data_IF_326311478915
#
_entry.id   IF_326311478915
#
_cell.length_a   1.000
_cell.length_b   1.000
_cell.length_c   1.000
_cell.angle_alpha   90.00
_cell.angle_beta   90.00
_cell.angle_gamma   90.00
#
_symmetry.space_group_name_H-M   'P 1'
#
loop_
_entity.id
_entity.type
_entity.pdbx_description
1 polymer ?
#
# COMPACT_ATOMS: atom_id res chain seq x y z
N UNK A 1 -56.57 9.90 -38.28
CA UNK A 1 -55.81 9.50 -39.25
C UNK A 1 -54.28 10.32 -38.97
N UNK A 2 -53.10 10.05 -38.22
CA UNK A 2 -51.93 10.81 -37.92
C UNK A 2 -50.67 9.86 -37.83
N UNK A 3 -50.28 8.98 -38.61
CA UNK A 3 -49.41 8.10 -38.23
C UNK A 3 -48.31 8.64 -38.07
N UNK A 4 -47.45 8.02 -37.00
CA UNK A 4 -46.08 8.54 -36.30
C UNK A 4 -45.28 7.72 -36.87
N UNK A 5 -44.18 8.64 -37.48
CA UNK A 5 -43.12 8.30 -38.16
C UNK A 5 -41.83 8.15 -37.10
N UNK A 6 -41.96 6.61 -36.81
CA UNK A 6 -40.59 6.18 -35.96
C UNK A 6 -39.62 6.44 -35.86
N UNK A 7 -38.56 7.05 -36.18
CA UNK A 7 -37.14 7.04 -36.41
C UNK A 7 -36.29 6.36 -35.74
N UNK A 8 -35.80 5.18 -35.98
CA UNK A 8 -35.39 4.35 -35.81
C UNK A 8 -33.80 4.60 -35.92
N UNK A 9 -33.21 5.22 -34.57
CA UNK A 9 -31.91 5.38 -34.28
C UNK A 9 -31.14 4.52 -33.98
N UNK A 10 -30.76 3.50 -35.00
CA UNK A 10 -30.19 2.99 -35.18
C UNK A 10 -28.68 3.44 -34.69
N UNK A 11 -28.10 2.91 -33.26
CA UNK A 11 -27.17 2.72 -32.77
C UNK A 11 -26.02 2.68 -33.53
N UNK A 12 -25.70 3.02 -34.19
CA UNK A 12 -24.25 2.54 -35.42
C UNK A 12 -23.04 2.04 -33.70
N UNK A 13 -23.30 0.69 -33.51
CA UNK A 13 -22.18 0.10 -32.58
C UNK A 13 -20.83 0.07 -33.26
N UNK A 14 -19.96 0.85 -32.87
CA UNK A 14 -18.86 1.26 -33.24
C UNK A 14 -17.78 0.04 -32.58
N UNK A 15 -16.77 -0.77 -33.64
CA UNK A 15 -16.35 -1.74 -33.05
C UNK A 15 -15.42 -1.31 -32.19
N UNK A 16 -15.44 -2.76 -31.18
CA UNK A 16 -14.85 -2.45 -29.97
C UNK A 16 -13.34 -1.79 -30.16
N UNK A 17 -12.46 -1.89 -30.71
CA UNK A 17 -11.23 -1.40 -31.32
C UNK A 17 -10.98 -0.15 -30.48
N UNK A 18 -12.69 0.73 -31.64
CA UNK A 18 -12.05 2.52 -31.32
C UNK A 18 -12.48 3.00 -29.70
N UNK A 19 -12.57 1.91 -28.91
CA UNK A 19 -12.79 2.38 -27.50
C UNK A 19 -11.60 2.81 -26.89
N UNK A 20 -10.66 1.67 -27.55
CA UNK A 20 -9.13 1.42 -27.21
C UNK A 20 -8.27 2.95 -26.88
N UNK A 21 -7.79 3.34 -26.00
CA UNK A 21 -6.87 4.89 -25.59
C UNK A 21 -5.84 4.74 -26.59
N UNK A 22 -5.77 3.88 -27.23
CA UNK A 22 -4.56 3.41 -28.34
C UNK A 22 -4.89 4.14 -29.49
N UNK A 23 -6.31 3.92 -29.96
CA UNK A 23 -7.42 4.39 -31.04
C UNK A 23 -7.31 5.71 -31.02
N UNK A 24 -7.74 5.98 -29.66
CA UNK A 24 -8.16 7.13 -29.50
C UNK A 24 -7.28 8.61 -29.58
N UNK A 25 -5.88 7.80 -28.78
CA UNK A 25 -4.55 8.78 -29.02
C UNK A 25 -4.27 8.84 -30.77
N UNK A 26 -4.10 8.10 -31.38
CA UNK A 26 -3.77 7.70 -32.71
C UNK A 26 -4.75 8.84 -33.64
N UNK A 27 -5.80 8.90 -33.66
CA UNK A 27 -6.83 9.59 -34.23
C UNK A 27 -6.82 10.87 -33.61
N UNK A 28 -6.45 11.47 -32.51
CA UNK A 28 -6.44 12.49 -32.12
C UNK A 28 -5.34 13.23 -32.83
N UNK A 29 -3.76 12.55 -32.90
CA UNK A 29 -2.57 13.04 -32.79
C UNK A 29 -2.64 12.90 -34.46
N UNK A 30 -2.80 12.28 -34.93
CA UNK A 30 -3.13 11.88 -36.51
C UNK A 30 -4.18 13.27 -37.63
N UNK A 31 -4.93 12.99 -36.48
CA UNK A 31 -6.47 14.83 -37.56
C UNK A 31 -6.00 16.20 -37.00
N UNK A 32 -5.10 16.20 -35.59
CA UNK A 32 -4.04 17.39 -35.23
C UNK A 32 -2.99 17.76 -36.33
N UNK A 33 -2.26 16.92 -36.69
CA UNK A 33 -1.16 17.05 -37.96
C UNK A 33 -1.68 17.56 -38.92
N UNK A 34 -2.96 16.39 -39.46
CA UNK A 34 -3.30 16.31 -40.78
C UNK A 34 -4.48 17.83 -40.95
N UNK A 35 -5.05 18.18 -39.83
CA UNK A 35 -5.67 19.56 -40.01
C UNK A 35 -4.64 20.67 -40.27
N UNK A 36 -3.47 20.76 -39.55
CA UNK A 36 -2.55 21.71 -39.39
C UNK A 36 -2.17 22.10 -40.90
N UNK A 37 -1.86 20.51 -41.34
CA UNK A 37 -1.26 20.49 -42.48
C UNK A 37 -1.92 21.34 -43.73
N UNK A 38 -2.97 20.27 -43.63
CA UNK A 38 -4.77 21.33 -44.28
C UNK A 38 -4.45 22.83 -44.70
N UNK A 39 -4.81 23.48 -42.95
CA UNK A 39 -4.43 24.80 -42.44
C UNK A 39 -3.36 25.71 -43.93
N UNK A 40 -2.20 25.02 -43.69
CA UNK A 40 -0.97 25.17 -44.28
C UNK A 40 -1.24 25.24 -45.83
N UNK A 41 -1.62 24.22 -46.52
CA UNK A 41 -1.69 23.99 -47.88
C UNK A 41 -2.64 24.50 -48.43
N UNK A 42 -4.22 24.86 -47.34
CA UNK A 42 -4.98 25.67 -48.01
C UNK A 42 -5.05 27.29 -47.80
N UNK A 43 -3.48 27.52 -46.81
CA UNK A 43 -3.40 29.02 -46.78
C UNK A 43 -2.65 29.38 -47.77
N UNK A 44 -1.19 28.42 -48.10
CA UNK A 44 -0.37 28.60 -49.58
C UNK A 44 -1.49 29.05 -50.93
N UNK A 45 -2.38 27.72 -50.79
CA UNK A 45 -2.94 27.76 -52.24
C UNK A 45 -4.01 29.32 -52.59
N UNK A 46 -4.48 29.95 -51.07
CA UNK A 46 -5.21 30.67 -50.76
C UNK A 46 -4.53 32.34 -51.08
N UNK A 47 -3.43 31.91 -50.96
CA UNK A 47 -2.04 33.34 -51.29
C UNK A 47 -1.58 33.32 -52.43
N UNK A 48 -1.39 31.91 -53.39
CA UNK A 48 -0.99 32.55 -54.79
C UNK A 48 -2.32 32.20 -55.54
N UNK A 49 -3.69 32.22 -55.03
CA UNK A 49 -4.83 32.59 -56.22
C UNK A 49 -5.01 33.82 -55.95
N UNK A 50 -4.68 34.78 -54.42
CA UNK A 50 -5.10 36.18 -54.54
C UNK A 50 -3.29 36.77 -54.91
N UNK A 51 -2.60 36.34 -55.11
CA UNK A 51 -1.56 37.08 -55.94
C UNK A 51 -1.89 37.26 -57.55
N UNK A 52 -2.44 36.81 -58.29
CA UNK A 52 -2.92 36.84 -59.85
C UNK A 52 -4.30 36.88 -60.68
N UNK A 53 -4.75 37.03 -61.35
CA UNK A 53 -5.78 36.52 -62.14
C UNK A 53 -5.48 34.95 -63.08
N UNK A 54 -6.13 34.36 -62.54
CA UNK A 54 -5.62 33.02 -63.00
C UNK A 54 -7.30 32.60 -64.39
N UNK A 55 -7.00 32.34 -65.17
CA UNK A 55 -7.83 32.07 -66.22
C UNK A 55 -7.65 31.17 -67.59
N UNK A 56 -7.61 30.41 -67.57
CA UNK A 56 -7.54 29.08 -69.25
C UNK A 56 -7.51 30.07 -70.15
N UNK A 57 -6.74 29.82 -71.15
CA UNK A 57 -5.94 30.57 -72.56
C UNK A 57 -7.38 30.26 -73.06
N UNK A 58 -8.36 30.97 -73.68
CA UNK A 58 -9.60 31.10 -74.46
C UNK A 58 -9.63 31.60 -75.52
N UNK A 59 -8.78 32.70 -76.23
CA UNK A 59 -8.56 33.19 -77.49
C UNK A 59 -7.02 33.53 -78.08
N UNK A 60 -7.09 32.91 -78.58
CA UNK A 60 -6.34 33.18 -79.93
C UNK A 60 -6.24 34.47 -80.99
N UNK A 61 -5.77 35.44 -81.31
CA UNK A 61 -5.09 36.43 -81.85
C UNK A 61 -4.44 36.45 -82.74
N UNK A 62 -5.19 36.75 -84.17
CA UNK A 62 -3.98 36.63 -85.23
C UNK A 62 -3.31 38.08 -85.40
N UNK A 63 -2.10 38.21 -85.75
CA UNK A 63 -1.34 38.96 -85.90
C UNK A 63 -1.15 39.07 -86.95
N UNK A 64 -0.92 40.09 -88.34
CA UNK A 64 -0.66 40.30 -89.46
C UNK A 64 0.87 40.52 -89.63
N UNK A 65 1.29 38.98 -90.03
CA UNK A 65 3.01 39.55 -90.89
C UNK A 65 3.78 39.88 -91.39
N UNK A 66 4.50 40.93 -91.53
CA UNK A 66 4.64 41.75 -92.43
C UNK A 66 6.37 41.25 -92.18
N UNK A 67 6.86 41.26 -93.79
CA UNK A 67 8.95 41.08 -94.04
C UNK A 67 8.64 41.82 -94.96
N UNK A 68 9.43 42.98 -94.75
CA UNK A 68 9.95 43.85 -95.63
C UNK A 68 9.21 44.51 -96.24
N UNK A 69 7.88 45.06 -96.14
CA UNK A 69 7.01 45.65 -96.14
C UNK A 69 5.86 44.75 -96.75
N UNK A 70 6.02 43.42 -96.96
CA UNK A 70 5.37 42.41 -97.51
C UNK A 70 4.52 41.94 -96.24
N UNK A 71 3.01 41.36 -96.95
CA UNK A 71 2.25 40.90 -95.87
C UNK A 71 2.59 39.36 -96.30
N UNK A 72 3.08 38.19 -95.40
CA UNK A 72 3.47 36.85 -95.68
C UNK A 72 2.22 36.01 -94.81
N UNK A 73 0.97 36.70 -94.23
CA UNK A 73 0.54 36.00 -93.59
C UNK A 73 0.08 36.07 -92.38
N UNK A 74 -0.99 35.46 -91.45
CA UNK A 74 -1.48 36.08 -90.26
C UNK A 74 -0.54 34.89 -89.28
N UNK A 75 0.03 35.21 -88.07
CA UNK A 75 0.31 34.63 -87.04
C UNK A 75 -0.62 34.16 -85.68
N UNK A 76 -0.47 33.17 -85.10
CA UNK A 76 -1.23 33.68 -84.26
C UNK A 76 -0.28 34.14 -83.08
N UNK A 77 -0.98 34.75 -82.32
CA UNK A 77 -0.07 35.72 -81.10
C UNK A 77 -0.96 35.69 -80.18
N UNK A 78 -0.61 35.76 -78.28
CA UNK A 78 -1.34 35.92 -77.34
C UNK A 78 -0.57 37.30 -76.88
N UNK A 79 -1.81 37.63 -75.77
CA UNK A 79 -1.02 39.14 -75.13
C UNK A 79 -0.40 38.37 -74.36
N UNK A 80 0.61 38.63 -73.49
CA UNK A 80 1.58 39.07 -72.62
C UNK A 80 0.45 38.20 -71.11
N UNK A 81 -0.25 39.37 -70.64
CA UNK A 81 -1.27 39.13 -69.31
C UNK A 81 -2.39 37.73 -69.84
N UNK A 82 -2.92 36.88 -70.76
CA UNK A 82 -3.32 35.95 -71.14
C UNK A 82 -2.46 34.84 -70.85
N UNK A 83 -1.27 34.81 -71.32
CA UNK A 83 0.11 34.06 -71.03
C UNK A 83 0.28 33.57 -69.63
N UNK A 84 0.53 35.16 -68.85
CA UNK A 84 0.49 34.92 -67.31
C UNK A 84 -0.67 34.48 -66.52
N UNK A 85 -1.64 34.67 -67.10
CA UNK A 85 -2.83 33.92 -66.88
C UNK A 85 -3.17 32.58 -66.75
N UNK A 86 -2.55 31.95 -67.86
CA UNK A 86 -2.79 30.57 -68.23
C UNK A 86 -1.83 30.15 -67.48
N UNK A 87 -0.64 30.69 -67.34
CA UNK A 87 0.39 30.25 -66.24
C UNK A 87 0.16 29.79 -64.61
N UNK A 88 -0.80 31.25 -64.35
CA UNK A 88 -0.90 31.18 -63.38
C UNK A 88 -1.74 29.88 -62.83
N UNK A 89 -3.07 29.78 -63.49
CA UNK A 89 -3.89 28.70 -63.95
C UNK A 89 -3.31 27.15 -63.95
N UNK A 90 -2.33 26.56 -64.55
CA UNK A 90 -1.80 25.77 -64.02
C UNK A 90 -1.16 24.97 -63.19
N UNK A 91 -0.25 26.71 -62.53
CA UNK A 91 0.44 26.15 -61.54
C UNK A 91 -0.61 25.98 -60.62
N UNK A 92 -1.66 26.38 -60.32
CA UNK A 92 -3.10 26.40 -59.33
C UNK A 92 -3.33 24.97 -59.49
N UNK A 93 -3.74 24.61 -60.46
CA UNK A 93 -3.86 23.30 -60.69
C UNK A 93 -2.71 22.14 -60.69
N UNK A 94 -1.88 22.55 -60.80
CA UNK A 94 -0.79 21.35 -60.13
C UNK A 94 -0.54 21.72 -58.87
N UNK A 95 -0.40 22.50 -57.94
CA UNK A 95 -0.43 23.07 -56.79
C UNK A 95 -1.66 22.08 -56.01
N UNK A 96 -2.87 21.98 -56.75
CA UNK A 96 -4.18 21.74 -55.73
C UNK A 96 -3.79 19.93 -56.26
N UNK A 97 -3.37 19.95 -57.08
CA UNK A 97 -3.06 18.36 -56.82
C UNK A 97 -1.88 17.64 -56.57
N UNK A 98 -1.02 18.03 -56.25
CA UNK A 98 0.45 17.70 -55.76
C UNK A 98 -0.36 18.23 -54.02
N UNK A 99 -1.33 19.11 -53.45
CA UNK A 99 -1.67 19.26 -52.48
C UNK A 99 -2.16 18.01 -52.02
N UNK A 100 -3.15 17.73 -52.87
CA UNK A 100 -4.40 16.60 -52.37
C UNK A 100 -3.15 14.81 -52.33
N UNK A 101 -1.82 14.94 -53.05
CA UNK A 101 -1.45 13.84 -52.87
C UNK A 101 -0.68 14.02 -51.44
N UNK A 102 -0.04 14.76 -51.41
CA UNK A 102 0.62 15.24 -49.94
C UNK A 102 -0.03 14.61 -48.79
N UNK A 103 -1.39 15.82 -48.73
CA UNK A 103 -2.24 15.48 -47.80
C UNK A 103 -2.89 13.66 -47.66
N UNK A 104 -3.27 13.21 -48.55
CA UNK A 104 -3.14 12.12 -48.63
C UNK A 104 -2.12 11.19 -47.84
N UNK A 105 -0.61 10.93 -48.43
CA UNK A 105 -0.04 10.59 -47.97
C UNK A 105 0.47 10.69 -46.57
N UNK A 106 0.36 11.39 -45.89
CA UNK A 106 0.30 12.49 -44.61
C UNK A 106 -0.75 11.35 -44.39
N UNK A 107 -1.69 11.20 -44.24
CA UNK A 107 -2.57 10.66 -43.84
C UNK A 107 -2.35 9.62 -42.85
N UNK A 108 -2.05 9.06 -44.27
CA UNK A 108 -1.63 7.25 -44.18
C UNK A 108 -0.47 6.84 -43.59
N UNK A 109 0.78 7.85 -43.47
CA UNK A 109 1.98 7.69 -42.49
C UNK A 109 1.72 8.38 -41.24
N UNK A 110 0.42 9.36 -40.92
CA UNK A 110 0.30 9.75 -39.60
C UNK A 110 -0.50 8.43 -39.04
N UNK A 111 -1.32 7.98 -39.77
CA UNK A 111 -1.75 6.90 -38.76
C UNK A 111 -1.02 5.83 -38.58
N UNK A 112 -0.09 5.77 -39.39
CA UNK A 112 0.94 4.47 -38.94
C UNK A 112 1.56 4.69 -37.73
N UNK A 113 2.05 6.11 -38.07
CA UNK A 113 3.33 6.25 -37.14
C UNK A 113 2.54 6.42 -35.57
N UNK A 114 1.16 6.90 -35.61
CA UNK A 114 0.92 7.30 -34.34
C UNK A 114 0.05 5.91 -33.37
N UNK A 115 0.02 4.41 -34.86
CA UNK A 115 -0.55 3.17 -33.94
C UNK A 115 0.96 2.67 -33.34
N UNK A 116 1.77 3.21 -34.19
CA UNK A 116 3.50 2.08 -34.02
C UNK A 116 3.33 3.12 -32.06
N UNK A 117 3.86 4.43 -31.75
CA UNK A 117 3.89 5.24 -30.79
C UNK A 117 2.93 4.98 -30.00
N UNK A 118 1.74 4.95 -30.33
CA UNK A 118 0.42 4.78 -29.01
C UNK A 118 0.90 3.25 -28.52
N UNK A 119 1.16 2.56 -29.33
CA UNK A 119 1.69 1.02 -29.32
C UNK A 119 2.49 0.92 -28.23
N UNK A 120 3.35 1.65 -28.65
CA UNK A 120 5.31 0.95 -27.52
C UNK A 120 4.61 2.27 -25.98
N UNK A 121 3.78 3.46 -26.45
CA UNK A 121 3.72 4.05 -24.75
C UNK A 121 2.48 3.62 -24.16
N UNK A 122 1.76 2.48 -24.52
CA UNK A 122 1.02 2.05 -23.59
C UNK A 122 1.39 0.63 -23.30
N UNK A 123 2.23 -0.14 -23.70
CA UNK A 123 3.25 -1.22 -23.55
C UNK A 123 3.36 -1.77 -21.70
N UNK A 124 4.13 -0.64 -21.42
CA UNK A 124 3.77 -0.53 -19.73
C UNK A 124 2.78 -0.57 -18.73
N UNK A 125 1.67 0.01 -19.17
CA UNK A 125 -0.04 0.06 -18.71
C UNK A 125 -0.24 -1.28 -18.99
N UNK A 126 -0.30 -1.88 -20.26
CA UNK A 126 -0.33 -3.40 -19.97
C UNK A 126 0.44 -4.44 -19.73
N UNK A 127 1.19 -4.20 -19.06
CA UNK A 127 2.73 -5.17 -17.89
C UNK A 127 2.27 -4.91 -16.88
N UNK A 128 1.42 -3.79 -16.50
CA UNK A 128 1.33 -3.26 -15.01
C UNK A 128 -0.61 -4.40 -15.03
N UNK A 129 -0.76 -4.22 -15.76
CA UNK A 129 -2.29 -4.26 -16.02
C UNK A 129 -2.81 -6.07 -16.26
N UNK A 130 -1.49 -6.73 -16.77
CA UNK A 130 -1.38 -8.34 -16.89
C UNK A 130 -0.83 -8.66 -15.54
N UNK A 131 0.43 -8.06 -14.94
CA UNK A 131 0.78 -9.07 -13.85
C UNK A 131 0.06 -8.36 -12.26
N UNK A 132 -0.62 -7.43 -12.42
CA UNK A 132 -1.97 -7.26 -10.92
C UNK A 132 -3.21 -7.81 -11.57
N UNK A 133 -3.66 -8.82 -13.01
CA UNK A 133 -4.43 -9.54 -12.65
C UNK A 133 -4.11 -11.16 -13.00
N UNK A 134 -2.93 -11.55 -12.83
CA UNK A 134 -1.71 -12.34 -12.62
C UNK A 134 -1.58 -12.96 -10.80
N UNK A 135 -1.61 -11.80 -10.15
CA UNK A 135 -1.61 -11.80 -8.54
C UNK A 135 -3.07 -12.59 -7.82
N UNK A 136 -2.53 -13.43 -7.37
CA UNK A 136 -3.64 -14.30 -6.28
C UNK A 136 -2.70 -14.31 -4.86
N UNK A 137 -4.67 -14.26 -4.24
CA UNK A 137 -3.95 -14.43 -2.81
C UNK A 137 -2.93 -15.34 -2.29
N UNK A 138 -2.91 -16.44 -2.97
CA UNK A 138 -2.20 -17.92 -2.54
C UNK A 138 -0.38 -17.47 -3.22
N UNK A 139 -0.39 -16.32 -4.25
CA UNK A 139 1.22 -16.42 -4.48
C UNK A 139 0.72 -14.86 -5.04
N UNK A 140 1.94 -13.92 -3.95
CA UNK A 140 1.68 -12.68 -3.89
C UNK A 140 3.55 -12.33 -4.42
N UNK A 141 4.12 -13.18 -4.61
CA UNK A 141 5.74 -12.50 -4.61
C UNK A 141 5.72 -12.09 -5.96
N UNK A 142 5.22 -11.96 -6.64
CA UNK A 142 4.87 -11.59 -8.10
C UNK A 142 5.15 -9.92 -8.46
N UNK A 143 6.14 -9.52 -9.03
CA UNK A 143 6.56 -8.07 -8.94
C UNK A 143 6.54 -7.75 -10.39
N UNK A 144 5.88 -5.80 -10.52
CA UNK A 144 5.97 -5.54 -11.71
C UNK A 144 7.24 -5.44 -12.74
N UNK A 145 8.34 -5.03 -12.03
CA UNK A 145 9.67 -4.92 -12.06
C UNK A 145 9.79 -3.93 -13.33
N UNK A 146 9.44 -3.04 -13.56
CA UNK A 146 8.73 -2.07 -14.94
C UNK A 146 10.59 -1.75 -15.76
N UNK A 147 11.15 -2.74 -16.21
CA UNK A 147 12.45 -1.85 -17.20
C UNK A 147 12.22 -0.48 -17.68
N UNK A 148 13.43 0.42 -17.99
CA UNK A 148 12.83 1.54 -18.56
C UNK A 148 13.45 2.69 -17.66
N UNK A 149 13.11 4.11 -18.46
CA UNK A 149 13.09 5.34 -17.95
C UNK A 149 12.62 5.79 -17.04
N UNK A 150 12.95 6.73 -15.74
CA UNK A 150 12.37 6.98 -14.64
C UNK A 150 11.23 8.30 -14.92
N UNK A 151 10.15 7.59 -15.59
CA UNK A 151 9.06 8.36 -15.89
C UNK A 151 7.84 7.99 -14.56
N UNK A 152 6.73 8.74 -14.90
CA UNK A 152 5.49 8.70 -14.13
C UNK A 152 4.81 7.27 -14.35
N UNK A 153 5.01 6.59 -15.34
CA UNK A 153 4.75 4.95 -15.61
C UNK A 153 5.75 3.73 -14.61
N UNK A 154 6.91 4.38 -14.71
CA UNK A 154 8.05 3.74 -13.78
C UNK A 154 7.77 4.10 -11.89
N UNK A 155 7.14 4.98 -11.74
CA UNK A 155 7.02 5.58 -10.31
C UNK A 155 5.54 4.83 -10.05
N UNK A 156 4.69 5.01 -10.87
CA UNK A 156 3.44 3.87 -10.38
C UNK A 156 3.66 1.99 -10.21
N UNK A 157 4.72 1.57 -11.29
CA UNK A 157 5.29 0.15 -10.90
C UNK A 157 5.80 0.22 -9.42
N UNK A 158 6.61 1.10 -9.24
CA UNK A 158 7.72 0.97 -7.74
C UNK A 158 6.46 1.17 -7.06
N UNK A 159 5.12 2.29 -6.88
CA UNK A 159 4.44 2.49 -6.08
C UNK A 159 3.53 0.78 -5.56
N UNK A 160 3.32 0.23 -6.58
CA UNK A 160 2.66 -1.15 -7.10
C UNK A 160 3.40 -2.41 -6.09
N UNK A 161 4.38 -2.15 -6.28
CA UNK A 161 5.53 -2.91 -5.89
C UNK A 161 5.70 -3.07 -4.56
N UNK A 162 5.56 -1.35 -4.07
CA UNK A 162 5.77 -1.64 -2.73
C UNK A 162 4.32 -2.07 -2.46
N UNK A 163 3.45 -1.52 -2.50
CA UNK A 163 1.96 -2.13 -1.68
C UNK A 163 2.39 -3.55 -1.77
N UNK A 164 2.34 -4.52 -2.91
CA UNK A 164 2.82 -5.77 -2.92
C UNK A 164 3.39 -6.35 -2.11
N UNK A 165 4.54 -5.63 -1.49
CA UNK A 165 5.40 -5.91 -0.42
C UNK A 165 4.99 -5.74 0.78
N UNK A 166 4.17 -4.50 1.14
CA UNK A 166 3.46 -4.90 2.39
C UNK A 166 2.45 -5.82 2.45
N UNK A 167 2.23 -6.24 1.21
CA UNK A 167 1.06 -7.16 1.64
C UNK A 167 1.56 -9.06 1.24
N UNK A 168 2.59 -9.07 0.99
CA UNK A 168 3.17 -10.33 0.64
C UNK A 168 3.66 -10.33 2.38
N UNK A 169 4.13 -9.20 3.09
CA UNK A 169 4.48 -9.67 4.93
C UNK A 169 3.19 -9.28 5.47
N UNK A 170 2.19 -8.55 5.49
CA UNK A 170 1.11 -8.96 6.10
C UNK A 170 0.49 -10.70 5.74
N UNK A 171 0.48 -11.20 4.79
CA UNK A 171 -0.03 -11.90 4.39
C UNK A 171 0.66 -13.42 5.34
N UNK A 172 2.22 -13.23 5.22
CA UNK A 172 3.79 -14.16 5.65
C UNK A 172 2.70 -14.35 7.23
N UNK A 173 2.75 -13.00 7.77
CA UNK A 173 2.60 -12.93 9.16
C UNK A 173 1.26 -13.57 9.81
N UNK A 174 0.21 -13.46 8.70
CA UNK A 174 -0.74 -14.07 9.12
C UNK A 174 -0.91 -15.30 8.82
N UNK A 175 -0.23 -16.10 8.02
CA UNK A 175 0.03 -17.53 8.14
C UNK A 175 1.08 -18.27 9.27
N UNK A 176 1.79 -17.21 8.94
CA UNK A 176 2.60 -18.06 10.64
C UNK A 176 1.81 -17.67 12.09
N UNK A 177 1.01 -16.55 11.93
CA UNK A 177 0.03 -16.58 13.26
C UNK A 177 -0.65 -17.86 13.36
N UNK A 178 -1.97 -18.44 12.11
CA UNK A 178 -2.37 -19.71 11.88
C UNK A 178 -1.57 -20.62 12.39
N UNK A 179 -0.57 -20.74 12.00
CA UNK A 179 0.61 -22.01 12.15
C UNK A 179 0.83 -22.22 13.30
N UNK A 180 1.09 -21.07 14.04
CA UNK A 180 1.55 -21.09 15.59
C UNK A 180 0.82 -21.01 16.58
N UNK A 181 -0.66 -20.15 16.46
CA UNK A 181 -1.65 -21.45 17.06
C UNK A 181 -2.25 -22.50 17.08
N UNK A 182 -2.51 -22.84 15.79
CA UNK A 182 -2.24 -24.58 15.60
C UNK A 182 -1.42 -25.31 16.22
N UNK A 183 -0.10 -25.39 16.59
CA UNK A 183 0.44 -25.68 17.12
C UNK A 183 0.60 -25.50 18.23
N UNK A 184 0.13 -24.74 19.46
CA UNK A 184 0.26 -23.88 20.49
C UNK A 184 -1.53 -24.33 21.38
N UNK A 185 -2.36 -24.67 19.98
CA UNK A 185 -3.55 -25.17 20.72
C UNK A 185 -3.66 -26.87 20.77
N UNK A 186 -2.93 -27.45 19.64
CA UNK A 186 -2.96 -28.94 19.73
C UNK A 186 -2.20 -29.71 20.99
N UNK A 187 -1.32 -28.92 21.81
CA UNK A 187 -0.70 -29.29 22.91
C UNK A 187 -1.08 -29.24 24.13
N UNK A 188 -2.28 -28.11 24.48
CA UNK A 188 -3.27 -28.53 25.64
C UNK A 188 -4.89 -29.69 25.24
N UNK A 189 -4.70 -29.31 23.93
CA UNK A 189 -5.88 -30.21 23.69
C UNK A 189 -5.34 -31.56 24.16
N UNK A 190 -4.36 -31.84 23.63
CA UNK A 190 -3.74 -33.43 23.98
C UNK A 190 -3.63 -34.17 25.19
N UNK A 191 -3.46 -32.53 26.49
CA UNK A 191 -3.62 -32.62 27.59
C UNK A 191 -4.36 -33.45 28.26
N UNK A 192 -5.85 -32.54 27.39
CA UNK A 192 -6.95 -32.69 27.76
C UNK A 192 -7.59 -33.96 27.18
N UNK A 193 -7.36 -34.17 26.75
CA UNK A 193 -7.89 -35.61 26.17
C UNK A 193 -7.22 -37.02 26.90
N UNK A 194 -5.70 -36.85 27.18
CA UNK A 194 -5.14 -37.68 28.11
C UNK A 194 -5.61 -37.90 28.72
N UNK A 195 -5.83 -36.58 29.78
CA UNK A 195 -6.26 -36.72 31.55
C UNK A 195 -7.90 -37.40 31.32
N UNK A 196 -9.03 -37.17 30.11
CA UNK A 196 -10.59 -37.06 30.11
C UNK A 196 -10.15 -38.90 29.41
N UNK A 197 -9.06 -39.92 28.68
CA UNK A 197 -9.03 -40.87 28.14
C UNK A 197 -8.48 -41.74 29.80
N UNK A 198 -7.97 -41.18 30.38
CA UNK A 198 -7.19 -41.96 31.83
C UNK A 198 -8.27 -41.86 32.69
N UNK A 199 -9.25 -40.58 32.95
CA UNK A 199 -10.39 -40.81 33.71
C UNK A 199 -11.60 -42.01 33.14
N UNK A 200 -12.03 -41.52 32.12
CA UNK A 200 -12.86 -42.71 31.66
C UNK A 200 -12.79 -44.03 31.26
N UNK A 201 -11.30 -44.33 30.96
CA UNK A 201 -11.08 -45.60 30.88
C UNK A 201 -10.64 -46.54 31.84
N UNK A 202 -10.48 -45.84 32.99
CA UNK A 202 -9.86 -46.78 34.27
C UNK A 202 -11.28 -46.90 35.67
N UNK A 203 -11.55 -48.01 35.33
CA UNK A 203 -12.98 -48.81 35.90
C UNK A 203 -12.83 -48.40 37.33
N UNK A 204 -11.28 -48.15 38.31
CA UNK A 204 -11.48 -47.76 39.59
C UNK A 204 -10.48 -46.90 39.63
N UNK A 205 -10.36 -45.76 39.29
CA UNK A 205 -9.55 -44.29 39.68
C UNK A 205 -9.80 -43.87 41.00
N UNK A 206 -8.44 -43.85 42.07
CA UNK A 206 -8.64 -43.06 43.16
C UNK A 206 -9.03 -41.74 42.72
N UNK A 207 -10.04 -41.33 43.80
CA UNK A 207 -10.01 -39.97 43.65
C UNK A 207 -9.48 -38.81 43.90
N UNK A 208 -8.33 -39.13 44.33
CA UNK A 208 -6.70 -38.11 43.97
C UNK A 208 -6.44 -37.88 42.94
N UNK A 209 -6.47 -39.26 41.91
CA UNK A 209 -5.82 -39.17 40.49
C UNK A 209 -7.12 -38.41 39.48
N UNK A 210 -8.45 -38.36 39.73
CA UNK A 210 -9.99 -37.80 39.49
C UNK A 210 -9.34 -35.68 39.65
N UNK A 211 -9.12 -35.94 41.19
CA UNK A 211 -8.87 -34.27 41.39
C UNK A 211 -7.50 -33.96 40.67
N UNK A 212 -6.55 -34.70 40.36
CA UNK A 212 -5.20 -33.97 39.90
C UNK A 212 -6.28 -34.44 38.18
N UNK A 213 -6.53 -35.49 37.73
CA UNK A 213 -6.70 -34.92 36.32
C UNK A 213 -7.66 -33.58 36.00
N UNK A 214 -8.64 -33.20 36.97
CA UNK A 214 -9.86 -32.05 36.67
C UNK A 214 -8.61 -30.83 36.85
N UNK A 215 -7.71 -30.78 37.47
CA UNK A 215 -7.13 -29.38 37.64
C UNK A 215 -6.18 -29.37 36.66
N UNK A 216 -5.89 -30.52 35.99
CA UNK A 216 -4.72 -30.52 34.67
C UNK A 216 -5.99 -30.01 33.36
N UNK A 217 -6.66 -30.21 33.55
CA UNK A 217 -7.71 -30.08 32.58
C UNK A 217 -8.06 -28.25 32.37
N UNK A 218 -8.73 -28.21 33.86
CA UNK A 218 -8.67 -26.53 34.36
C UNK A 218 -7.81 -26.01 33.86
N UNK A 219 -6.91 -26.01 34.17
CA UNK A 219 -5.26 -25.46 33.38
C UNK A 219 -5.34 -25.14 32.46
N UNK A 220 -5.16 -26.80 31.33
CA UNK A 220 -4.99 -26.54 30.28
C UNK A 220 -6.30 -25.76 29.47
N UNK A 221 -7.37 -25.53 29.86
CA UNK A 221 -8.98 -25.32 29.45
C UNK A 221 -8.28 -23.60 29.64
N UNK A 222 -8.01 -22.83 30.67
CA UNK A 222 -7.60 -21.48 31.69
C UNK A 222 -6.37 -21.11 30.17
N UNK A 223 -5.38 -21.92 29.81
CA UNK A 223 -4.37 -21.71 29.07
C UNK A 223 -5.05 -21.36 27.47
N UNK A 224 -5.64 -22.30 26.82
CA UNK A 224 -6.53 -22.13 25.52
C UNK A 224 -7.75 -21.15 26.05
N UNK A 225 -8.20 -20.71 27.14
CA UNK A 225 -8.91 -18.97 26.78
C UNK A 225 -7.89 -18.07 26.45
N UNK A 226 -7.24 -18.07 27.41
CA UNK A 226 -5.83 -16.69 27.29
C UNK A 226 -5.08 -16.82 25.68
N UNK A 227 -5.19 -17.76 25.26
CA UNK A 227 -4.30 -18.19 23.89
C UNK A 227 -5.24 -17.48 23.04
N UNK A 228 -6.64 -17.80 22.76
CA UNK A 228 -7.71 -17.66 21.81
C UNK A 228 -8.09 -16.06 22.05
N UNK A 229 -7.77 -15.07 23.21
CA UNK A 229 -7.89 -13.98 23.61
C UNK A 229 -6.54 -13.03 22.60
N UNK A 230 -5.84 -13.67 23.12
CA UNK A 230 -4.63 -13.26 22.42
C UNK A 230 -4.44 -13.38 21.49
N UNK A 231 -5.13 -14.21 20.25
CA UNK A 231 -5.12 -14.41 18.92
C UNK A 231 -5.62 -13.40 18.49
N UNK A 232 -7.72 -13.67 19.51
CA UNK A 232 -8.24 -12.15 18.99
C UNK A 232 -8.10 -10.76 19.29
N UNK A 233 -7.03 -10.35 20.06
CA UNK A 233 -6.35 -9.27 20.27
C UNK A 233 -5.58 -8.91 18.67
N UNK A 234 -4.78 -9.69 18.70
CA UNK A 234 -3.99 -10.00 17.36
C UNK A 234 -4.62 -9.57 15.51
N UNK A 235 -5.84 -10.52 15.63
CA UNK A 235 -6.68 -10.53 14.65
C UNK A 235 -7.62 -9.13 14.56
N UNK A 236 -7.70 -8.64 15.70
CA UNK A 236 -8.97 -7.01 15.49
C UNK A 236 -7.81 -6.07 15.40
N UNK A 237 -6.19 -6.10 15.44
CA UNK A 237 -5.68 -4.46 14.99
C UNK A 237 -4.97 -4.96 13.43
N UNK A 238 -5.62 -5.48 12.30
CA UNK A 238 -5.42 -5.44 11.16
C UNK A 238 -6.78 -4.33 10.25
N UNK A 239 -7.45 -4.28 11.52
CA UNK A 239 -8.39 -3.33 11.19
C UNK A 239 -7.98 -1.54 11.72
N UNK A 240 -7.96 -1.01 10.73
CA UNK A 240 -7.78 0.22 11.42
C UNK A 240 -8.39 1.17 12.42
N UNK A 241 -7.55 1.75 13.44
CA UNK A 241 -8.03 1.99 14.66
C UNK A 241 -8.94 3.09 14.79
N UNK A 242 -10.21 3.01 15.64
CA UNK A 242 -11.57 3.07 15.23
C UNK A 242 -11.87 3.75 16.57
N UNK A 243 -10.71 4.53 17.10
CA UNK A 243 -10.83 5.28 18.48
C UNK A 243 -9.46 5.66 18.52
N UNK A 244 -9.56 6.55 17.85
CA UNK A 244 -8.50 7.62 18.37
C UNK A 244 -8.88 8.83 19.68
N UNK A 245 -8.96 8.20 20.42
CA UNK A 245 -9.31 8.95 21.82
C UNK A 245 -8.44 9.46 22.47
N UNK A 246 -8.57 10.31 23.47
CA UNK A 246 -7.82 11.03 24.61
C UNK A 246 -7.62 10.53 25.10
N UNK A 247 -6.57 9.12 26.01
CA UNK A 247 -5.81 8.04 26.87
C UNK A 247 -5.26 8.73 27.97
N UNK A 248 -5.43 9.22 29.43
CA UNK A 248 -4.47 9.26 29.95
C UNK A 248 -3.69 7.75 30.64
N UNK A 249 -2.74 7.62 30.34
CA UNK A 249 -1.79 6.67 30.26
C UNK A 249 -1.23 6.01 31.44
N UNK A 250 -0.97 7.10 32.55
CA UNK A 250 -1.46 6.91 34.18
C UNK A 250 -2.63 6.17 34.88
N UNK A 251 -3.60 6.71 34.28
CA UNK A 251 -5.26 5.76 34.17
C UNK A 251 -5.11 4.28 33.78
N UNK A 252 -4.73 4.17 32.81
CA UNK A 252 -4.49 2.84 31.95
C UNK A 252 -3.31 1.85 33.29
N UNK A 253 -2.54 2.48 33.44
CA UNK A 253 -1.62 1.83 34.30
C UNK A 253 -1.82 1.26 35.72
N UNK A 254 -2.61 2.25 36.31
CA UNK A 254 -3.89 2.39 37.56
C UNK A 254 -4.41 1.31 37.37
N UNK A 255 -5.43 1.24 36.18
CA UNK A 255 -6.06 -0.17 36.14
C UNK A 255 -5.75 -1.11 36.38
N UNK A 256 -3.94 -1.67 35.35
CA UNK A 256 -3.56 -2.88 35.30
C UNK A 256 -2.93 -2.97 37.03
N UNK A 257 -2.72 -2.16 37.27
CA UNK A 257 -1.89 -2.31 38.87
C UNK A 257 -3.27 -2.89 39.43
N UNK A 258 -4.33 -2.19 39.79
CA UNK A 258 -5.61 -3.04 40.33
C UNK A 258 -5.98 -4.41 40.28
N UNK A 259 -6.14 -4.69 39.00
CA UNK A 259 -6.22 -5.72 38.71
C UNK A 259 -5.20 -7.08 38.72
N UNK A 260 -3.68 -6.85 38.81
CA UNK A 260 -2.82 -7.70 39.44
C UNK A 260 -2.15 -7.48 41.39
N UNK A 261 -2.56 -6.04 41.98
CA UNK A 261 -2.59 -6.36 43.22
C UNK A 261 -2.70 -7.43 44.10
N UNK A 262 -3.88 -8.04 43.45
CA UNK A 262 -4.45 -9.69 44.50
C UNK A 262 -3.02 -10.93 44.19
N UNK A 263 -2.69 -10.74 42.80
CA UNK A 263 -2.08 -11.93 42.49
C UNK A 263 -0.49 -11.74 42.70
N UNK A 264 0.25 -10.31 42.92
CA UNK A 264 1.07 -9.78 43.57
C UNK A 264 1.31 -10.24 44.73
N UNK A 265 -0.09 -10.04 45.51
CA UNK A 265 0.22 -10.35 47.18
C UNK A 265 -0.07 -11.58 47.37
N UNK A 266 -0.76 -12.52 46.34
CA UNK A 266 -0.52 -13.80 47.23
C UNK A 266 0.54 -14.42 46.86
N UNK A 267 1.56 -13.81 45.95
CA UNK A 267 2.72 -14.32 45.50
C UNK A 267 4.16 -13.49 46.75
N UNK A 268 3.38 -12.86 47.60
CA UNK A 268 4.05 -12.17 48.80
C UNK A 268 5.06 -10.67 47.72
N UNK A 269 4.19 -10.44 46.99
CA UNK A 269 5.33 -9.35 46.01
C UNK A 269 4.48 -8.13 46.62
N UNK A 270 5.51 -7.17 46.40
CA UNK A 270 5.06 -5.86 46.87
C UNK A 270 5.13 -4.73 45.50
N UNK A 271 3.34 -4.08 45.32
CA UNK A 271 3.65 -3.26 44.23
C UNK A 271 3.74 -1.75 44.61
N UNK A 272 4.94 -1.49 43.87
CA UNK A 272 4.87 0.16 43.74
C UNK A 272 4.66 1.00 43.02
N UNK A 273 3.34 1.74 43.03
CA UNK A 273 3.03 3.03 42.16
C UNK A 273 3.77 4.47 42.09
N UNK A 274 3.99 4.71 40.98
CA UNK A 274 4.68 5.76 40.71
C UNK A 274 4.29 7.02 39.76
N UNK A 275 2.78 7.02 39.43
CA UNK A 275 2.06 7.36 38.09
C UNK A 275 2.13 8.95 38.77
N UNK A 276 2.20 9.49 37.78
CA UNK A 276 1.80 11.02 36.96
C UNK A 276 0.91 11.54 36.30
N UNK A 277 -0.06 11.89 36.54
CA UNK A 277 -1.69 12.04 35.89
C UNK A 277 -1.08 13.78 34.94
N UNK A 278 -2.16 13.14 33.79
CA UNK A 278 -2.27 14.24 32.75
C UNK A 278 -1.30 13.34 31.85
N UNK A 279 -1.18 12.10 31.13
CA UNK A 279 -0.31 11.81 30.49
C UNK A 279 -0.92 11.24 29.64
N UNK A 280 -1.23 12.61 28.73
CA UNK A 280 -2.76 12.18 27.16
C UNK A 280 -1.61 11.31 25.98
N UNK A 281 -2.20 9.94 25.61
CA UNK A 281 -2.11 9.28 24.70
C UNK A 281 -2.51 9.24 23.67
N UNK A 282 -2.81 9.48 22.15
CA UNK A 282 -3.61 9.27 21.61
C UNK A 282 -3.79 7.90 21.21
N UNK A 283 -4.88 6.88 21.36
CA UNK A 283 -5.14 5.38 21.17
C UNK A 283 -6.50 4.90 22.05
N UNK A 284 -6.12 3.59 22.24
CA UNK A 284 -6.98 2.66 23.02
C UNK A 284 -6.57 2.49 24.30
N UNK A 285 -7.59 2.71 25.12
CA UNK A 285 -7.44 2.76 26.37
C UNK A 285 -6.98 1.35 26.72
N UNK A 286 -8.03 0.09 26.67
CA UNK A 286 -7.85 -1.29 26.43
C UNK A 286 -6.91 -2.11 25.84
N UNK A 287 -5.75 -1.44 25.17
CA UNK A 287 -4.78 -1.73 24.33
C UNK A 287 -3.75 -1.20 25.24
N UNK A 288 -3.86 -0.01 25.94
CA UNK A 288 -2.61 0.36 26.83
C UNK A 288 -2.81 -0.61 28.02
N UNK A 289 -3.91 -0.07 28.67
CA UNK A 289 -4.11 -1.03 30.01
C UNK A 289 -3.83 -2.83 30.13
N UNK A 290 -4.14 -3.47 28.78
CA UNK A 290 -3.74 -4.50 28.85
C UNK A 290 -1.89 -4.42 28.05
N UNK A 291 -1.14 -3.85 27.52
CA UNK A 291 -0.15 -3.47 27.34
C UNK A 291 0.71 -3.53 29.02
N UNK A 292 0.36 -3.15 29.74
CA UNK A 292 1.08 -2.69 30.85
C UNK A 292 0.58 -4.13 31.89
N UNK A 293 -0.47 -4.47 31.44
CA UNK A 293 -0.91 -5.96 32.23
C UNK A 293 -0.15 -7.55 31.65
N UNK A 294 0.55 -7.05 30.38
CA UNK A 294 1.07 -8.11 30.14
C UNK A 294 2.79 -8.06 30.75
N UNK A 295 2.84 -7.03 30.92
CA UNK A 295 4.54 -6.55 31.26
C UNK A 295 4.47 -7.50 33.12
N UNK A 296 3.11 -6.93 33.96
CA UNK A 296 2.80 -7.22 35.57
C UNK A 296 2.52 -8.92 35.23
N UNK A 297 2.14 -9.12 34.73
CA UNK A 297 2.18 -10.84 34.40
C UNK A 297 3.58 -11.54 34.53
N UNK A 298 4.10 -10.90 33.50
CA UNK A 298 5.81 -11.50 33.84
C UNK A 298 6.46 -10.69 35.19
N UNK A 299 6.14 -9.69 35.26
CA UNK A 299 7.06 -9.01 36.45
C UNK A 299 6.63 -10.20 37.54
N UNK A 300 5.34 -10.39 37.74
CA UNK A 300 4.70 -11.34 39.14
C UNK A 300 5.19 -13.05 38.98
N UNK A 301 5.17 -13.15 38.13
CA UNK A 301 5.86 -14.57 37.54
C UNK A 301 7.18 -14.66 37.78
N UNK A 302 7.94 -14.11 37.52
CA UNK A 302 9.44 -14.31 37.61
C UNK A 302 10.27 -13.39 39.10
N UNK A 303 9.48 -12.54 39.06
CA UNK A 303 9.90 -12.15 40.75
C UNK A 303 10.11 -12.84 41.78
N UNK A 304 11.68 -13.13 42.74
CA UNK A 304 11.04 -13.98 43.45
C UNK A 304 10.09 -13.52 44.80
N UNK A 305 9.73 -14.41 45.67
CA UNK A 305 8.66 -13.77 46.84
C UNK A 305 9.37 -12.79 47.74
N UNK A 306 9.04 -11.64 47.97
CA UNK A 306 9.57 -11.10 49.33
C UNK A 306 10.09 -9.84 48.21
N UNK A 307 10.17 -9.74 47.28
CA UNK A 307 10.80 -8.55 46.53
C UNK A 307 9.74 -7.42 46.13
N UNK A 308 10.07 -6.46 45.15
CA UNK A 308 9.06 -5.32 44.73
C UNK A 308 9.20 -5.38 43.31
N UNK A 309 7.98 -5.20 42.78
CA UNK A 309 7.42 -4.69 41.67
C UNK A 309 7.04 -3.14 41.61
N UNK A 310 7.74 -2.29 40.86
CA UNK A 310 7.64 -0.84 40.42
C UNK A 310 6.89 -0.47 39.26
N UNK A 311 5.69 0.25 38.89
CA UNK A 311 5.22 0.75 37.74
C UNK A 311 5.01 1.78 37.94
N UNK A 312 5.79 2.61 36.92
CA UNK A 312 5.81 4.40 37.05
C UNK A 312 5.30 5.36 35.76
N UNK A 313 4.99 6.26 35.73
CA UNK A 313 4.89 6.74 34.36
C UNK A 313 4.94 8.18 34.86
N UNK A 314 5.60 8.85 33.22
CA UNK A 314 5.79 10.33 33.50
C UNK A 314 6.44 11.23 32.60
N UNK A 315 6.85 11.61 32.29
CA UNK A 315 7.03 12.45 30.76
C UNK A 315 8.34 13.45 30.77
N UNK A 316 9.35 12.76 29.87
CA UNK A 316 10.77 13.22 29.54
C UNK A 316 10.79 13.74 28.09
N UNK A 317 11.96 14.71 28.03
CA UNK A 317 12.04 14.88 26.64
C UNK A 317 11.27 15.36 25.67
N UNK A 318 9.66 15.29 25.81
CA UNK A 318 8.42 15.11 25.03
C UNK A 318 7.86 13.87 24.33
N UNK A 319 8.44 13.00 24.96
CA UNK A 319 8.23 11.72 25.25
C UNK A 319 7.05 11.33 26.75
N UNK A 320 6.48 10.76 26.27
CA UNK A 320 5.32 10.22 27.67
C UNK A 320 5.99 8.50 27.82
N UNK A 321 5.94 7.99 29.05
CA UNK A 321 6.28 6.86 29.24
C UNK A 321 5.74 6.01 30.45
N UNK A 322 5.34 4.79 30.11
CA UNK A 322 5.18 3.99 31.55
C UNK A 322 5.86 2.73 31.27
N UNK A 323 6.64 2.38 32.73
CA UNK A 323 7.63 1.48 32.88
C UNK A 323 7.22 0.63 34.03
N UNK A 324 7.24 -0.85 33.67
CA UNK A 324 7.67 -1.61 35.07
C UNK A 324 8.78 -1.89 34.83
N UNK A 325 9.09 -1.94 36.49
CA UNK A 325 10.59 -2.88 36.57
C UNK A 325 10.41 -4.04 38.00
N UNK A 326 11.04 -5.33 37.63
CA UNK A 326 10.62 -6.37 38.63
C UNK A 326 12.46 -6.59 38.84
N UNK A 327 12.35 -7.41 39.97
CA UNK A 327 13.67 -7.96 40.70
C UNK A 327 13.46 -9.54 40.58
N UNK A 328 13.52 -9.73 39.13
CA UNK A 328 13.75 -10.94 38.81
C UNK A 328 15.09 -11.49 38.34
N UNK A 329 15.08 -13.02 37.72
CA UNK A 329 16.50 -13.23 37.34
C UNK A 329 17.38 -12.20 36.32
N UNK A 330 16.48 -11.57 35.76
CA UNK A 330 17.16 -10.87 34.73
C UNK A 330 17.28 -11.52 33.21
N UNK A 331 17.58 -10.43 32.00
CA UNK A 331 17.86 -10.93 31.07
C UNK A 331 18.87 -11.13 30.30
N UNK A 332 19.51 -11.85 29.85
CA UNK A 332 21.20 -12.25 28.82
C UNK A 332 20.70 -11.16 27.83
N UNK A 333 21.80 -10.62 27.64
CA UNK A 333 22.35 -9.68 26.30
C UNK A 333 21.97 -9.94 25.17
N UNK A 334 22.41 -11.51 24.90
CA UNK A 334 22.12 -11.88 23.33
C UNK A 334 20.20 -12.25 23.27
N UNK A 335 20.15 -12.20 24.52
CA UNK A 335 18.20 -12.54 24.78
C UNK A 335 17.54 -11.27 24.37
N UNK A 336 17.78 -10.14 24.60
CA UNK A 336 17.21 -8.91 25.14
C UNK A 336 16.59 -8.42 23.94
N UNK A 337 16.89 -8.45 22.86
CA UNK A 337 16.79 -8.61 20.95
C UNK A 337 15.35 -9.19 20.75
N UNK A 338 15.57 -10.35 21.49
CA UNK A 338 14.68 -11.82 21.17
C UNK A 338 13.58 -11.82 21.75
N UNK A 339 13.25 -11.37 22.93
CA UNK A 339 12.52 -11.47 24.09
C UNK A 339 10.90 -11.10 23.56
N UNK A 340 10.81 -9.78 22.58
CA UNK A 340 9.75 -9.27 21.55
C UNK A 340 9.31 -10.43 20.87
N UNK A 341 10.04 -11.15 20.30
CA UNK A 341 9.52 -12.63 19.09
C UNK A 341 8.41 -13.13 19.50
N UNK A 342 7.22 -13.54 18.78
CA UNK A 342 6.11 -14.17 19.18
C UNK A 342 7.35 -15.70 19.66
N UNK A 343 6.64 -16.40 20.45
CA UNK A 343 6.82 -17.80 21.40
C UNK A 343 8.17 -17.64 21.39
N UNK A 344 9.14 -16.61 21.60
CA UNK A 344 10.26 -16.86 22.51
C UNK A 344 10.17 -17.11 23.60
N UNK A 345 11.37 -17.70 24.29
CA UNK A 345 11.18 -18.48 25.48
C UNK A 345 12.93 -18.49 26.13
N UNK A 346 13.19 -17.91 27.27
CA UNK A 346 14.48 -18.06 27.60
C UNK A 346 15.16 -19.78 28.02
N UNK A 347 16.14 -19.91 27.14
CA UNK A 347 16.71 -21.45 27.27
C UNK A 347 17.37 -21.53 28.70
N UNK A 348 16.80 -22.15 29.48
CA UNK A 348 17.19 -23.05 31.00
C UNK A 348 16.15 -23.03 32.17
N UNK A 349 15.49 -22.05 32.02
CA UNK A 349 14.15 -22.47 33.40
C UNK A 349 13.20 -23.06 33.24
N UNK A 350 13.67 -24.68 32.98
CA UNK A 350 13.34 -25.83 33.15
C UNK A 350 12.99 -26.56 34.43
N UNK A 351 11.71 -26.55 34.63
CA UNK A 351 11.18 -27.23 35.66
C UNK A 351 9.80 -26.90 36.19
N UNK A 352 9.33 -26.32 36.08
CA UNK A 352 8.13 -25.98 36.34
C UNK A 352 6.47 -25.77 35.36
N UNK A 353 5.64 -26.06 35.45
CA UNK A 353 4.25 -26.66 35.18
C UNK A 353 3.94 -24.85 34.56
N UNK A 354 4.17 -23.97 34.57
CA UNK A 354 4.06 -22.53 34.51
C UNK A 354 4.55 -22.29 32.80
N UNK A 355 3.95 -22.86 31.39
CA UNK A 355 3.96 -23.14 30.18
C UNK A 355 3.43 -21.51 29.38
N UNK A 356 3.65 -20.23 30.02
CA UNK A 356 2.88 -19.08 28.83
C UNK A 356 3.65 -19.54 27.10
N UNK A 357 2.24 -18.78 26.59
CA UNK A 357 2.44 -18.80 25.02
C UNK A 357 3.65 -18.56 24.59
N UNK A 358 4.53 -17.16 25.48
CA UNK A 358 5.31 -16.16 24.94
C UNK A 358 4.80 -15.12 23.90
N UNK A 359 3.70 -14.98 23.59
CA UNK A 359 3.30 -14.37 23.20
C UNK A 359 3.32 -12.63 23.78
N UNK A 360 3.23 -12.72 25.46
CA UNK A 360 2.47 -11.26 26.26
C UNK A 360 3.88 -10.16 25.81
N UNK A 361 5.20 -10.72 25.45
CA UNK A 361 6.19 -9.07 24.73
C UNK A 361 6.18 -8.73 23.45
N UNK A 362 5.50 -10.04 23.14
CA UNK A 362 4.81 -9.27 21.51
C UNK A 362 3.91 -8.75 21.55
N UNK A 363 3.13 -8.59 22.08
CA UNK A 363 1.51 -7.97 22.10
C UNK A 363 2.05 -6.61 22.88
N UNK A 364 2.59 -6.72 23.47
CA UNK A 364 3.15 -5.21 24.28
C UNK A 364 3.72 -4.07 23.07
N UNK A 365 4.99 -5.33 22.72
CA UNK A 365 5.67 -4.49 21.37
C UNK A 365 4.69 -3.95 20.25
N UNK A 366 3.87 -4.52 20.18
CA UNK A 366 3.03 -4.66 18.76
C UNK A 366 1.83 -3.02 19.40
N UNK A 367 1.53 -2.89 20.86
CA UNK A 367 0.78 -2.29 21.02
C UNK A 367 1.21 -1.16 20.93
N UNK A 368 2.45 -1.07 21.72
CA UNK A 368 3.30 0.36 21.51
C UNK A 368 3.36 0.98 20.28
N UNK A 369 3.83 0.40 18.93
CA UNK A 369 4.35 0.37 17.91
C UNK A 369 3.14 1.16 17.21
N UNK A 370 1.74 0.07 18.05
CA UNK A 370 0.14 0.70 16.80
C UNK A 370 0.00 2.21 17.16
N UNK A 371 0.63 2.34 18.95
CA UNK A 371 0.48 3.93 18.98
C UNK A 371 1.47 4.77 18.75
N UNK A 372 2.52 4.87 17.68
CA UNK A 372 3.86 5.41 17.27
C UNK A 372 4.60 5.03 18.79
N UNK A 373 4.37 4.57 19.15
CA UNK A 373 5.44 4.33 20.05
C UNK A 373 6.65 3.71 20.00
N UNK A 374 7.83 3.14 21.08
CA UNK A 374 8.51 2.35 21.00
C UNK A 374 8.73 1.80 22.36
N UNK A 375 8.89 0.51 22.36
CA UNK A 375 9.36 -0.18 23.74
C UNK A 375 10.57 -0.12 24.08
N UNK A 376 11.63 -0.23 25.58
CA UNK A 376 12.58 0.03 25.92
C UNK A 376 12.93 -1.45 27.04
N UNK A 377 13.62 -1.99 26.81
CA UNK A 377 14.23 -3.34 27.63
C UNK A 377 15.89 -2.54 28.17
N UNK A 378 15.71 -2.46 29.95
CA UNK A 378 16.73 -2.28 30.65
C UNK A 378 17.06 -3.80 31.58
N UNK A 379 17.91 -4.12 31.55
CA UNK A 379 17.72 -5.44 32.49
C UNK A 379 19.00 -6.03 32.47
N UNK A 380 19.41 -6.39 33.62
CA UNK A 380 21.41 -7.15 34.14
C UNK A 380 20.46 -8.35 34.63
N UNK A 381 21.44 -9.68 33.91
CA UNK A 381 21.29 -10.73 35.12
C UNK A 381 21.41 -10.63 36.68
N UNK A 382 20.62 -10.86 37.31
CA UNK A 382 20.86 -10.93 38.77
C UNK A 382 20.26 -10.01 39.20
N UNK A 383 19.70 -8.67 38.40
CA UNK A 383 19.41 -7.52 39.18
C UNK A 383 17.56 -7.04 38.92
N UNK A 384 17.31 -7.81 37.60
CA UNK A 384 15.89 -8.02 36.88
C UNK A 384 15.93 -7.07 35.88
N UNK A 385 14.48 -6.94 35.53
CA UNK A 385 14.45 -6.05 34.60
C UNK A 385 13.60 -4.64 34.53
N UNK A 386 14.05 -3.33 33.30
CA UNK A 386 12.82 -2.80 33.36
C UNK A 386 12.47 -2.49 32.08
N UNK A 387 11.13 -2.75 31.68
CA UNK A 387 10.43 -2.56 30.44
C UNK A 387 10.01 -1.17 30.70
N UNK A 388 10.12 -0.28 29.25
CA UNK A 388 9.66 0.96 29.29
C UNK A 388 9.05 1.06 28.20
N UNK A 389 7.95 1.87 28.31
CA UNK A 389 6.71 1.93 27.01
C UNK A 389 6.52 3.39 26.74
N UNK A 390 7.69 4.08 25.45
CA UNK A 390 7.63 5.24 25.27
C UNK A 390 6.69 5.57 24.45
N UNK A 391 6.18 7.07 24.58
CA UNK A 391 4.65 7.29 23.06
C UNK A 391 5.04 8.53 23.20
N UNK A 392 4.89 9.24 21.99
CA UNK A 392 4.95 10.60 21.19
C UNK A 392 4.13 11.48 22.26
N UNK A 393 4.45 12.56 22.41
CA UNK A 393 3.77 13.31 23.23
C UNK A 393 2.69 14.43 22.11
N UNK A 394 1.48 14.47 22.04
CA UNK A 394 0.74 15.20 21.79
C UNK A 394 0.98 16.28 21.22
N UNK A 395 1.27 17.01 20.02
CA UNK A 395 1.61 18.07 19.52
C UNK A 395 3.50 18.77 19.80
N UNK A 396 4.06 17.55 19.64
CA UNK A 396 5.78 17.44 19.91
C UNK A 396 6.19 16.93 18.41
N UNK A 397 7.16 17.79 17.99
CA UNK A 397 7.52 17.25 16.54
C UNK A 397 8.72 15.77 16.42
N UNK A 398 7.96 14.46 16.48
CA UNK A 398 8.93 13.18 16.92
C UNK A 398 9.27 13.09 15.26
N UNK A 399 9.45 13.38 14.65
CA UNK A 399 9.56 13.35 13.05
C UNK A 399 11.33 12.42 12.63
N UNK A 400 12.00 12.96 14.22
CA UNK A 400 13.05 12.96 13.79
C UNK A 400 14.29 12.87 14.94
N UNK A 401 13.25 12.07 16.24
CA UNK A 401 13.94 12.05 17.79
C UNK A 401 13.76 10.63 17.97
N UNK A 402 14.59 9.83 18.73
CA UNK A 402 14.11 8.62 19.10
C UNK A 402 14.03 9.35 20.92
N UNK A 403 12.92 7.92 21.55
CA UNK A 403 13.20 7.93 22.91
C UNK A 403 14.49 8.38 23.78
N UNK A 404 15.05 8.60 25.03
CA UNK A 404 15.72 8.50 25.40
C UNK A 404 16.24 7.06 25.74
N UNK A 405 17.55 6.99 25.60
CA UNK A 405 18.13 5.83 25.95
C UNK A 405 18.82 5.50 26.91
N UNK A 406 18.33 6.17 28.07
CA UNK A 406 18.30 5.66 29.07
C UNK A 406 16.97 5.81 30.03
N UNK A 407 17.05 4.76 31.37
CA UNK A 407 16.08 4.43 31.92
C UNK A 407 15.53 6.03 32.23
N UNK A 408 13.70 5.77 32.46
CA UNK A 408 13.70 7.57 33.27
C UNK A 408 13.52 7.02 34.64
N UNK A 409 13.76 7.96 35.65
CA UNK A 409 13.72 8.02 37.02
C UNK A 409 12.58 8.09 37.68
#
# INVERSE_FOLDING_TARGET
MIGALRIVRGRLRLPAFTHTIRFRLTVLYSGLLFVLTALVLGGTYLAVERSGEAHPVSKQFSASKYVNDEYVGEIPVVKVQEVEAAVNYETLANLRRFSFAVLGGLAVTSLAIGWILSGRALRPVRAISRTAAEIQATDLSQRIRLDGPKDELRDLADTVDSMLDRLDEAFRAQRQLIDDASHELRSPLAIIRANLDAVLTAEESEEAERRAAVRSVDRATTRMTRLVEDLLATARRTAPALADADVDLAAAAGEACEEFAPLAAERGLVLHRRLTTGLTVIGDHDALRRAVGNLLSNAVRLSPPGTGITVAAGRTDGWLWASVQDEGPGILDDDQTRVFDRFWRARGNGGGHDRHAGLGLAIVRQIVESHGGQIRLFSRVGEGSTFVLWFPSPGADHTNTAPPDEQPS
#
